data_IF_671118218777
#
_entry.id   IF_671118218777
#
_cell.length_a   1.000
_cell.length_b   1.000
_cell.length_c   1.000
_cell.angle_alpha   90.00
_cell.angle_beta   90.00
_cell.angle_gamma   90.00
#
_symmetry.space_group_name_H-M   'P 1'
#
loop_
_entity.id
_entity.type
_entity.pdbx_description
1 polymer ?
#
# COMPACT_ATOMS: atom_id res chain seq x y z
N UNK A 1 1.81 16.41 -17.99
CA UNK A 1 1.05 15.21 -16.92
C UNK A 1 1.77 15.65 -15.92
N UNK A 2 0.93 16.67 -15.00
CA UNK A 2 1.46 16.70 -13.73
C UNK A 2 1.16 15.75 -12.75
N UNK A 3 2.33 14.99 -12.18
CA UNK A 3 1.97 13.80 -11.19
C UNK A 3 1.66 14.53 -9.67
N UNK A 4 0.31 13.84 -9.17
CA UNK A 4 0.50 14.64 -7.70
C UNK A 4 1.79 14.18 -7.00
N UNK A 5 2.10 15.63 -6.64
CA UNK A 5 3.40 15.63 -5.30
C UNK A 5 2.39 14.97 -4.52
N UNK A 6 3.40 13.65 -3.62
CA UNK A 6 3.01 12.82 -2.47
C UNK A 6 3.93 14.24 -1.88
N UNK A 7 3.66 14.79 -0.52
CA UNK A 7 4.13 15.37 0.39
C UNK A 7 4.36 15.59 1.98
N UNK A 8 5.56 15.49 2.50
CA UNK A 8 5.39 14.87 3.49
C UNK A 8 5.69 16.43 4.76
N UNK A 9 5.08 16.63 5.14
CA UNK A 9 5.31 17.87 6.12
C UNK A 9 5.84 17.31 7.33
N UNK A 10 6.82 17.97 8.04
CA UNK A 10 7.57 17.74 8.96
C UNK A 10 6.70 19.11 10.12
N UNK A 11 6.51 18.89 10.92
CA UNK A 11 5.25 20.07 11.57
C UNK A 11 5.92 19.98 12.74
N UNK A 12 7.06 21.02 13.25
CA UNK A 12 7.74 21.20 14.76
C UNK A 12 7.04 22.30 15.10
N UNK A 13 6.13 21.87 16.36
CA UNK A 13 5.65 23.36 17.40
C UNK A 13 6.65 23.72 17.70
N UNK A 14 8.01 25.04 17.09
CA UNK A 14 8.71 25.43 17.87
C UNK A 14 8.33 26.36 19.10
N UNK A 15 7.27 26.23 19.92
CA UNK A 15 6.93 26.66 20.82
C UNK A 15 6.60 25.82 22.18
N UNK A 16 7.66 25.25 23.00
CA UNK A 16 7.36 24.59 24.60
C UNK A 16 9.11 24.47 24.77
N UNK A 17 8.74 24.72 26.30
CA UNK A 17 10.60 24.91 26.65
C UNK A 17 10.60 23.53 27.08
N UNK A 18 9.75 22.65 26.74
CA UNK A 18 10.74 20.97 27.82
C UNK A 18 10.33 19.95 26.54
N UNK A 19 11.27 18.94 26.00
CA UNK A 19 11.31 18.24 25.05
C UNK A 19 10.19 16.74 25.39
N UNK A 20 9.50 16.63 26.54
CA UNK A 20 8.83 16.03 26.85
C UNK A 20 7.36 15.84 26.10
N UNK A 21 7.07 16.18 25.13
CA UNK A 21 6.23 15.90 23.66
C UNK A 21 6.59 15.29 22.63
N UNK A 22 6.11 14.67 22.29
CA UNK A 22 6.32 13.99 20.74
C UNK A 22 6.25 14.82 19.83
N UNK A 23 7.84 14.93 19.25
CA UNK A 23 8.33 16.29 18.71
C UNK A 23 7.47 16.48 17.33
N UNK A 24 7.13 14.88 16.60
CA UNK A 24 7.11 15.15 15.53
C UNK A 24 5.63 14.34 15.11
N UNK A 25 4.76 15.24 14.81
CA UNK A 25 3.61 14.86 14.08
C UNK A 25 3.50 14.61 12.48
N UNK A 26 3.95 13.34 12.23
CA UNK A 26 4.04 13.32 10.28
C UNK A 26 2.57 13.66 10.16
N UNK A 27 2.00 14.59 8.70
CA UNK A 27 0.77 14.78 8.63
C UNK A 27 1.32 14.47 6.72
N UNK A 28 0.05 13.24 6.34
CA UNK A 28 0.61 12.94 5.39
C UNK A 28 -0.24 13.36 4.42
N UNK A 29 0.23 14.11 3.65
CA UNK A 29 -1.41 14.73 2.58
C UNK A 29 -1.37 13.77 1.33
N UNK A 30 -1.28 12.56 1.18
CA UNK A 30 -1.43 11.84 0.02
C UNK A 30 -1.34 10.06 0.77
N UNK A 31 -1.88 10.07 -0.90
CA UNK A 31 -2.33 7.93 -0.17
C UNK A 31 -0.68 7.21 -0.04
N UNK A 32 -1.41 6.29 1.58
CA UNK A 32 -0.24 5.40 2.13
C UNK A 32 -0.66 4.29 1.63
N UNK A 33 -1.28 3.85 0.75
CA UNK A 33 -1.75 2.37 0.70
C UNK A 33 -0.71 1.41 0.39
N UNK A 34 0.04 1.97 -0.60
CA UNK A 34 1.41 1.16 -1.02
C UNK A 34 1.88 1.09 -0.09
N UNK A 35 2.64 1.72 0.68
CA UNK A 35 3.69 1.90 1.47
C UNK A 35 3.34 0.52 2.75
N UNK A 36 1.55 0.76 3.61
CA UNK A 36 1.89 0.27 4.34
C UNK A 36 1.25 -1.38 3.78
N UNK A 37 0.95 -1.46 2.06
CA UNK A 37 1.06 -2.75 2.07
C UNK A 37 2.08 -3.81 1.68
N UNK A 38 3.26 -2.50 1.13
CA UNK A 38 4.76 -2.58 1.00
C UNK A 38 5.21 -3.37 2.14
N UNK A 39 4.96 -2.37 3.75
CA UNK A 39 5.16 -2.77 5.26
C UNK A 39 4.44 -4.43 5.41
N UNK A 40 3.67 -4.26 5.02
CA UNK A 40 2.91 -6.04 5.48
C UNK A 40 3.05 -6.90 4.87
N UNK A 41 3.62 -6.48 3.63
CA UNK A 41 4.03 -7.64 2.94
C UNK A 41 5.36 -8.59 3.64
N UNK A 42 6.27 -7.29 3.62
CA UNK A 42 7.55 -7.43 4.48
C UNK A 42 7.45 -7.92 5.90
N UNK A 43 6.18 -7.41 7.03
CA UNK A 43 6.39 -8.22 7.68
C UNK A 43 5.99 -9.74 7.93
N UNK A 44 4.63 -10.46 6.78
CA UNK A 44 4.25 -11.74 6.75
C UNK A 44 5.22 -12.52 5.79
N UNK A 45 5.91 -12.19 5.46
CA UNK A 45 7.29 -12.25 5.17
C UNK A 45 8.73 -12.76 5.76
N UNK A 46 9.17 -11.47 6.81
CA UNK A 46 9.79 -11.89 8.17
C UNK A 46 9.14 -12.99 9.49
N UNK A 47 7.75 -12.90 9.40
CA UNK A 47 7.12 -14.23 10.17
C UNK A 47 7.06 -14.96 9.22
N UNK A 48 7.54 -15.31 8.45
CA UNK A 48 7.38 -16.91 8.01
C UNK A 48 6.15 -17.18 6.85
N UNK A 49 4.82 -16.42 7.18
CA UNK A 49 3.60 -16.85 6.45
C UNK A 49 3.46 -16.70 5.12
N UNK A 50 4.35 -16.14 4.55
CA UNK A 50 4.81 -16.12 3.07
C UNK A 50 6.04 -16.87 2.87
N UNK A 51 6.18 -17.03 1.55
CA UNK A 51 7.69 -17.57 1.57
C UNK A 51 7.84 -17.11 0.43
N UNK A 52 9.38 -16.50 -0.58
CA UNK A 52 9.53 -15.26 -1.40
C UNK A 52 9.52 -16.25 -2.91
N UNK A 53 9.40 -17.56 -2.75
CA UNK A 53 8.69 -18.11 -4.15
C UNK A 53 7.59 -18.66 -4.01
N UNK A 54 7.05 -18.31 -3.12
CA UNK A 54 5.17 -18.51 -3.15
C UNK A 54 4.77 -18.04 -3.98
N UNK A 55 3.73 -18.98 -4.73
CA UNK A 55 3.64 -18.42 -6.12
C UNK A 55 2.07 -17.80 -6.12
N UNK A 56 1.43 -17.00 -6.87
CA UNK A 56 0.42 -16.44 -7.21
C UNK A 56 0.10 -16.56 -8.42
N UNK A 57 -0.25 -17.48 -9.05
CA UNK A 57 -1.46 -17.12 -10.63
C UNK A 57 -2.80 -16.53 -10.38
N UNK A 58 -2.55 -15.68 -11.49
CA UNK A 58 -3.59 -14.25 -11.71
C UNK A 58 -4.74 -15.09 -12.26
N UNK A 59 -5.62 -14.78 -11.44
CA UNK A 59 -7.04 -15.17 -11.60
C UNK A 59 -7.18 -14.20 -12.85
N UNK A 60 -8.78 -14.85 -13.25
CA UNK A 60 -9.41 -13.43 -14.63
C UNK A 60 -8.86 -12.21 -14.66
N UNK A 61 -8.47 -11.51 -15.13
CA UNK A 61 -8.64 -10.59 -15.98
C UNK A 61 -10.20 -9.39 -15.07
N UNK A 62 -9.65 -8.54 -14.31
CA UNK A 62 -10.73 -7.32 -14.23
C UNK A 62 -10.28 -6.72 -15.18
N UNK A 63 -11.64 -6.21 -16.07
CA UNK A 63 -11.67 -4.91 -17.43
C UNK A 63 -10.45 -3.84 -16.38
N UNK A 64 -9.77 -3.68 -17.43
CA UNK A 64 -8.73 -2.52 -16.85
C UNK A 64 -9.16 -1.36 -17.55
N UNK A 65 -9.33 -0.05 -16.26
CA UNK A 65 -10.11 1.00 -16.58
C UNK A 65 -9.23 1.78 -17.52
N UNK A 66 -9.66 2.63 -18.31
CA UNK A 66 -8.65 3.72 -19.24
C UNK A 66 -7.70 4.50 -18.23
N UNK A 67 -6.48 4.55 -18.05
CA UNK A 67 -5.57 5.84 -17.62
C UNK A 67 -5.24 5.16 -16.09
N UNK A 68 -5.23 3.95 -16.10
CA UNK A 68 -4.77 2.95 -14.88
C UNK A 68 -3.32 3.04 -15.44
N UNK A 69 -2.20 3.07 -14.33
CA UNK A 69 -1.17 2.67 -14.32
C UNK A 69 -0.96 0.81 -14.29
N UNK A 70 -1.08 -0.23 -15.00
CA UNK A 70 -0.72 -1.27 -14.88
C UNK A 70 -0.02 -1.81 -15.47
N UNK A 71 1.08 -3.02 -14.84
CA UNK A 71 2.14 -3.62 -15.22
C UNK A 71 2.08 -4.57 -16.69
N UNK A 72 0.84 -4.91 -16.44
CA UNK A 72 0.08 -5.76 -17.68
C UNK A 72 -0.19 -6.99 -17.20
N UNK A 73 -0.21 -7.63 -15.89
CA UNK A 73 -0.10 -9.02 -15.75
C UNK A 73 -1.10 -9.95 -15.94
N UNK A 74 -0.94 -10.58 -17.15
CA UNK A 74 -1.64 -11.64 -17.57
C UNK A 74 -2.28 -12.88 -16.94
N UNK A 75 -3.74 -13.36 -17.49
CA UNK A 75 -4.06 -14.08 -16.95
C UNK A 75 -3.58 -15.56 -16.82
N UNK A 76 -3.57 -16.25 -16.15
CA UNK A 76 -2.89 -18.29 -15.71
C UNK A 76 -1.38 -17.35 -15.70
N UNK A 77 -0.61 -16.17 -15.53
CA UNK A 77 0.94 -15.93 -15.43
C UNK A 77 0.59 -16.62 -13.69
N UNK A 78 1.96 -16.65 -13.55
CA UNK A 78 2.18 -17.16 -12.25
C UNK A 78 3.67 -15.94 -11.74
N UNK A 79 3.49 -15.38 -10.90
CA UNK A 79 4.23 -14.67 -10.43
C UNK A 79 4.71 -15.32 -8.79
N UNK A 80 6.00 -14.88 -8.53
CA UNK A 80 6.32 -15.42 -6.67
C UNK A 80 5.91 -13.97 -6.08
N UNK A 81 5.64 -14.33 -4.91
CA UNK A 81 6.02 -13.14 -3.76
C UNK A 81 6.77 -11.86 -3.70
N UNK A 82 8.12 -12.59 -3.92
CA UNK A 82 9.33 -11.76 -4.42
C UNK A 82 9.15 -10.86 -5.63
N UNK A 83 9.04 -11.42 -6.58
CA UNK A 83 8.67 -10.44 -7.71
C UNK A 83 7.50 -9.85 -7.62
N UNK A 84 6.81 -10.05 -7.30
CA UNK A 84 5.39 -9.21 -6.73
C UNK A 84 5.68 -7.68 -6.06
N UNK A 85 6.30 -7.99 -5.09
CA UNK A 85 6.89 -7.18 -4.26
C UNK A 85 7.87 -5.84 -4.87
N UNK A 86 8.63 -6.57 -5.50
CA UNK A 86 9.98 -6.25 -6.69
C UNK A 86 9.36 -4.93 -7.46
N UNK A 87 8.22 -5.70 -8.49
CA UNK A 87 7.03 -4.81 -9.13
C UNK A 87 6.23 -3.34 -8.49
N UNK A 88 5.84 -4.21 -7.43
CA UNK A 88 5.34 -2.55 -5.83
C UNK A 88 6.07 -2.15 -5.96
N UNK A 89 7.07 -2.33 -5.84
CA UNK A 89 8.00 -1.11 -4.88
C UNK A 89 8.85 -0.24 -6.21
N UNK A 90 9.07 -0.81 -7.45
CA UNK A 90 9.50 0.01 -8.81
C UNK A 90 8.32 0.33 -9.12
N UNK A 91 7.05 0.23 -9.80
CA UNK A 91 6.25 0.44 -10.31
C UNK A 91 5.23 1.74 -9.91
N UNK A 92 4.78 0.89 -8.74
CA UNK A 92 3.91 1.22 -8.02
C UNK A 92 2.17 0.59 -8.79
N UNK A 93 2.41 -0.14 -9.80
CA UNK A 93 1.18 -0.37 -10.78
C UNK A 93 -0.48 -1.17 -9.69
N UNK A 94 -1.24 -0.93 -10.42
CA UNK A 94 -2.50 -1.25 -9.79
C UNK A 94 -2.46 -2.83 -9.98
N UNK A 95 -2.86 -2.91 -11.01
CA UNK A 95 -2.75 -4.73 -11.29
C UNK A 95 -1.58 -5.51 -10.15
N UNK A 96 -0.44 -5.17 -9.88
CA UNK A 96 -0.06 -5.75 -8.86
C UNK A 96 0.02 -5.44 -7.67
N UNK A 97 -0.55 -4.33 -7.10
CA UNK A 97 -1.00 -3.75 -5.90
C UNK A 97 -2.06 -4.58 -6.01
N UNK A 98 -3.19 -5.19 -6.60
CA UNK A 98 -4.64 -5.67 -6.70
C UNK A 98 -4.18 -7.59 -6.41
N UNK A 99 -2.78 -7.93 -7.04
CA UNK A 99 -2.14 -9.19 -7.11
C UNK A 99 -1.13 -9.46 -5.81
N UNK A 100 -0.66 -8.73 -5.42
CA UNK A 100 -0.13 -8.78 -3.86
C UNK A 100 -0.70 -8.57 -2.87
N UNK A 101 -2.13 -8.19 -2.80
CA UNK A 101 -3.31 -8.11 -1.69
C UNK A 101 -3.92 -9.52 -1.84
N UNK A 102 -4.54 -9.65 -2.90
CA UNK A 102 -5.02 -11.13 -2.81
C UNK A 102 -4.20 -12.24 -2.68
N UNK A 103 -2.85 -12.55 -2.79
CA UNK A 103 -1.66 -13.10 -2.66
C UNK A 103 -1.83 -13.07 -0.97
N UNK A 104 -1.85 -11.92 -0.31
CA UNK A 104 -1.57 -12.03 1.74
C UNK A 104 -2.69 -12.03 2.36
N UNK A 105 -3.69 -11.69 1.59
CA UNK A 105 -5.38 -11.64 2.20
C UNK A 105 -6.19 -12.06 1.36
N UNK A 106 -6.31 -13.00 0.62
CA UNK A 106 -7.21 -13.51 -0.22
C UNK A 106 -8.82 -12.43 -0.88
N UNK A 107 -8.71 -11.35 -0.11
CA UNK A 107 -9.93 -10.48 0.00
C UNK A 107 -9.87 -9.14 -0.26
N UNK A 108 -10.65 -8.48 -1.09
CA UNK A 108 -10.27 -6.90 -1.33
C UNK A 108 -10.54 -6.16 -0.10
N UNK A 109 -11.28 -6.74 0.71
CA UNK A 109 -12.36 -6.15 1.87
C UNK A 109 -11.64 -6.81 3.05
N UNK A 110 -10.72 -7.55 3.05
CA UNK A 110 -9.54 -8.05 4.32
C UNK A 110 -8.12 -7.30 3.98
N UNK A 111 -8.27 -6.70 3.07
CA UNK A 111 -6.89 -6.08 2.50
C UNK A 111 -7.31 -4.90 3.24
N UNK A 112 -8.69 -3.86 3.29
CA UNK A 112 -9.18 -2.81 3.68
C UNK A 112 -9.28 -2.86 4.96
N UNK A 113 -9.34 -4.07 6.16
CA UNK A 113 -9.56 -4.15 7.10
C UNK A 113 -8.01 -3.90 7.74
N UNK A 114 -7.43 -4.47 7.54
CA UNK A 114 -5.56 -4.88 7.76
C UNK A 114 -5.27 -3.40 7.85
N UNK A 115 -5.10 -3.42 6.43
CA UNK A 115 -4.29 -2.16 6.18
C UNK A 115 -5.35 -0.50 6.69
N UNK A 116 -6.23 -0.47 6.93
CA UNK A 116 -6.93 0.51 7.93
C UNK A 116 -6.54 0.12 9.35
N UNK A 117 -6.92 -0.91 9.56
CA UNK A 117 -6.01 -1.25 11.37
C UNK A 117 -5.08 -0.84 11.68
N UNK A 118 -3.82 -0.84 10.55
CA UNK A 118 -2.90 -1.09 10.74
C UNK A 118 -2.13 0.79 10.91
N UNK A 119 -2.68 1.57 9.86
CA UNK A 119 -2.76 2.57 9.85
C UNK A 119 -3.18 3.49 11.61
N UNK A 120 -4.17 2.46 11.89
CA UNK A 120 -4.75 3.32 13.31
C UNK A 120 -3.26 2.75 14.46
N UNK A 121 -2.58 1.21 14.64
CA UNK A 121 -2.14 1.28 15.39
C UNK A 121 -0.51 2.04 15.07
N UNK A 122 -0.13 2.52 13.60
CA UNK A 122 0.70 3.59 13.43
C UNK A 122 0.37 5.24 14.11
N UNK A 123 -1.10 5.41 14.39
CA UNK A 123 -1.17 6.62 14.75
C UNK A 123 -1.51 7.20 13.93
N UNK A 124 -1.74 6.95 12.63
CA UNK A 124 -1.73 7.66 11.21
C UNK A 124 -3.21 8.44 11.22
N UNK A 125 -2.93 9.66 11.58
CA UNK A 125 -3.84 11.03 11.32
C UNK A 125 -4.69 10.84 9.96
N UNK A 126 -5.34 9.43 9.55
CA UNK A 126 -5.94 9.52 8.36
C UNK A 126 -6.97 10.89 8.58
N UNK A 127 -6.95 11.93 8.32
CA UNK A 127 -8.06 13.34 8.04
C UNK A 127 -8.89 13.34 6.78
N UNK A 128 -8.78 13.11 6.15
CA UNK A 128 -8.85 12.94 5.04
C UNK A 128 -9.44 11.51 3.83
N UNK A 129 -10.61 11.99 3.10
CA UNK A 129 -11.05 10.42 2.74
C UNK A 129 -10.08 9.90 1.47
N UNK A 130 -9.22 10.92 1.00
CA UNK A 130 -8.23 10.49 -0.02
C UNK A 130 -6.52 9.40 0.64
N UNK A 131 -6.42 9.64 1.68
CA UNK A 131 -5.10 8.90 2.35
C UNK A 131 -5.18 7.35 2.20
N UNK A 132 -6.03 7.03 1.45
CA UNK A 132 -6.29 5.59 1.32
C UNK A 132 -6.78 5.27 -0.09
N UNK A 133 -6.69 5.97 -0.97
CA UNK A 133 -7.72 6.50 -2.45
C UNK A 133 -7.32 5.58 -3.40
N UNK A 134 -6.47 5.30 -3.76
CA UNK A 134 -5.08 4.40 -4.26
C UNK A 134 -5.49 2.74 -3.69
N UNK A 135 -5.62 2.67 -2.33
CA UNK A 135 -6.08 1.30 -1.52
C UNK A 135 -6.59 0.55 -2.77
N UNK A 136 -7.78 1.30 -3.53
CA UNK A 136 -8.38 0.48 -4.87
C UNK A 136 -9.25 1.95 -5.61
N UNK A 137 -9.03 1.57 -7.15
CA UNK A 137 -10.10 2.42 -7.99
C UNK A 137 -11.13 1.83 -8.38
N UNK A 138 -11.68 1.46 -6.58
CA UNK A 138 -13.20 0.25 -6.31
C UNK A 138 -14.08 1.64 -6.02
N UNK A 139 -14.10 2.67 -6.42
CA UNK A 139 -15.45 3.20 -6.70
C UNK A 139 -15.59 4.02 -7.75
#
# INVERSE_FOLDING_TARGET
MTYPLFEIKLLAALDHAQFEEVIWAFEIDGDISTLLLIDYALEQFHQKKVQADEVYRVPEQKIKKIGEQNLGLEKNESYTFAELLQFLIFTQANDVKDALSNMLFGSIEQTQLILSKRAEDYQLALRVPNQLKNLFLLV
#
